data_IF_781100633890
#
_entry.id   IF_781100633890
#
_cell.length_a   1.000
_cell.length_b   1.000
_cell.length_c   1.000
_cell.angle_alpha   90.00
_cell.angle_beta   90.00
_cell.angle_gamma   90.00
#
_symmetry.space_group_name_H-M   'P 1'
#
loop_
_entity.id
_entity.type
_entity.pdbx_description
1 polymer ?
#
# COMPACT_ATOMS: atom_id res chain seq x y z
N UNK A 1 13.95 -61.06 2.98
CA UNK A 1 13.51 -60.28 1.97
C UNK A 1 12.55 -59.37 2.09
N UNK A 2 12.53 -58.46 1.95
CA UNK A 2 13.37 -56.94 1.41
C UNK A 2 12.22 -56.19 0.76
N UNK A 3 11.85 -54.92 1.07
CA UNK A 3 11.74 -53.51 0.34
C UNK A 3 11.10 -52.43 1.15
N UNK A 4 12.04 -51.90 1.69
CA UNK A 4 12.22 -50.70 2.14
C UNK A 4 13.38 -49.35 1.73
N UNK A 5 12.54 -49.17 0.22
CA UNK A 5 13.13 -48.06 -0.36
C UNK A 5 11.66 -47.47 -0.83
N UNK A 6 11.62 -46.51 -0.16
CA UNK A 6 10.64 -44.85 -0.75
C UNK A 6 11.21 -44.27 0.53
N UNK A 7 12.54 -43.69 0.02
CA UNK A 7 13.08 -42.63 0.50
C UNK A 7 13.68 -41.83 -0.61
N UNK A 8 12.82 -40.28 -1.19
CA UNK A 8 13.28 -39.09 -0.88
C UNK A 8 13.87 -38.81 -2.69
N UNK A 9 12.81 -38.64 -3.65
CA UNK A 9 13.03 -37.82 -4.56
C UNK A 9 13.10 -36.23 -4.04
N UNK A 10 14.16 -35.85 -3.47
CA UNK A 10 13.85 -34.43 -3.16
C UNK A 10 14.14 -33.56 -4.55
N UNK A 11 13.36 -32.91 -4.58
CA UNK A 11 13.12 -31.92 -5.55
C UNK A 11 14.28 -30.90 -5.68
N UNK A 12 15.20 -30.94 -7.09
CA UNK A 12 16.08 -29.74 -6.68
C UNK A 12 15.45 -28.83 -7.69
N UNK A 13 15.40 -27.71 -6.90
CA UNK A 13 15.22 -26.13 -7.64
C UNK A 13 15.97 -25.97 -8.64
N UNK A 14 16.48 -25.44 -9.56
CA UNK A 14 16.62 -24.77 -10.14
C UNK A 14 17.93 -23.36 -9.44
N UNK A 15 19.11 -23.62 -9.10
CA UNK A 15 19.85 -22.67 -7.93
C UNK A 15 20.72 -21.35 -9.39
N UNK A 16 20.75 -21.65 -10.53
CA UNK A 16 20.90 -20.82 -11.22
C UNK A 16 19.59 -19.98 -12.48
N UNK A 17 19.72 -18.87 -12.25
CA UNK A 17 18.59 -17.96 -12.69
C UNK A 17 19.26 -18.14 -14.19
N UNK A 18 18.25 -18.34 -15.31
CA UNK A 18 18.31 -18.20 -16.86
C UNK A 18 18.82 -17.09 -16.87
N UNK A 19 20.38 -16.88 -17.84
CA UNK A 19 20.76 -15.40 -17.91
C UNK A 19 19.77 -14.41 -19.23
N UNK A 20 18.98 -15.44 -19.58
CA UNK A 20 18.37 -14.84 -20.54
C UNK A 20 16.88 -13.96 -19.67
N UNK A 21 16.48 -14.60 -18.71
CA UNK A 21 15.79 -13.46 -18.00
C UNK A 21 16.39 -12.61 -17.41
N UNK A 22 17.50 -12.22 -17.25
CA UNK A 22 18.49 -11.08 -16.34
C UNK A 22 18.68 -10.04 -17.65
N UNK A 23 18.13 -10.33 -18.87
CA UNK A 23 18.53 -9.30 -20.07
C UNK A 23 17.19 -8.50 -20.15
N UNK A 24 16.38 -9.34 -19.73
CA UNK A 24 14.91 -8.53 -20.39
C UNK A 24 14.47 -8.81 -19.26
N UNK A 25 14.52 -6.92 -18.65
CA UNK A 25 13.46 -6.03 -18.00
C UNK A 25 12.18 -6.46 -18.11
N UNK A 26 11.47 -7.01 -17.44
CA UNK A 26 9.98 -6.88 -17.89
C UNK A 26 9.23 -5.12 -17.50
N UNK A 27 8.75 -4.88 -19.20
CA UNK A 27 8.34 -3.84 -19.95
C UNK A 27 6.68 -3.95 -19.02
N UNK A 28 6.45 -4.76 -18.35
CA UNK A 28 5.06 -4.70 -18.14
C UNK A 28 4.75 -5.02 -16.68
N UNK A 29 3.97 -4.28 -15.60
CA UNK A 29 3.77 -4.97 -14.26
C UNK A 29 3.19 -6.36 -14.53
N UNK A 30 2.81 -7.33 -13.57
CA UNK A 30 2.13 -8.73 -13.47
C UNK A 30 0.44 -7.91 -13.12
N UNK A 31 0.58 -6.64 -12.50
CA UNK A 31 -1.11 -6.15 -12.36
C UNK A 31 -1.71 -5.43 -13.70
N UNK A 32 -1.24 -5.63 -14.98
CA UNK A 32 -1.84 -5.13 -15.91
C UNK A 32 -2.83 -6.16 -16.95
N UNK A 33 -3.07 -7.38 -16.36
CA UNK A 33 -4.17 -8.03 -16.44
C UNK A 33 -5.59 -7.56 -17.34
N UNK A 34 -5.94 -6.16 -16.65
CA UNK A 34 -7.40 -5.56 -17.17
C UNK A 34 -7.07 -5.13 -18.17
N UNK A 35 -6.39 -5.26 -18.89
CA UNK A 35 -6.53 -5.17 -20.57
C UNK A 35 -6.87 -5.80 -21.52
N UNK A 36 -6.93 -7.21 -21.35
CA UNK A 36 -7.73 -8.28 -22.20
C UNK A 36 -9.13 -8.25 -22.03
N UNK A 37 -9.53 -7.34 -21.39
CA UNK A 37 -11.25 -7.38 -21.11
C UNK A 37 -11.80 -6.94 -22.38
N UNK A 38 -11.14 -5.89 -22.97
CA UNK A 38 -11.35 -4.96 -24.04
C UNK A 38 -10.83 -5.59 -25.91
N UNK A 39 -10.79 -6.52 -25.66
CA UNK A 39 -10.10 -7.57 -26.86
C UNK A 39 -12.12 -8.13 -27.50
N UNK A 40 -12.83 -7.50 -27.10
CA UNK A 40 -14.03 -8.40 -27.27
C UNK A 40 -14.91 -7.04 -28.27
N UNK A 41 -14.51 -7.13 -29.33
CA UNK A 41 -15.10 -6.02 -30.86
C UNK A 41 -14.25 -5.98 -31.76
N UNK A 42 -13.39 -6.70 -31.97
CA UNK A 42 -13.05 -7.16 -33.73
C UNK A 42 -13.09 -8.35 -34.26
N UNK A 43 -14.02 -8.90 -34.91
CA UNK A 43 -14.60 -9.69 -35.83
C UNK A 43 -13.54 -10.66 -36.10
N UNK A 44 -11.88 -10.18 -36.43
CA UNK A 44 -10.93 -11.02 -36.96
C UNK A 44 -10.27 -12.17 -35.95
N UNK A 45 -10.30 -11.89 -34.76
CA UNK A 45 -9.66 -12.51 -33.82
C UNK A 45 -10.31 -13.93 -33.34
N UNK A 46 -11.55 -13.60 -33.71
CA UNK A 46 -12.41 -15.31 -33.67
C UNK A 46 -11.76 -16.58 -34.66
N UNK A 47 -11.15 -15.96 -35.51
CA UNK A 47 -10.61 -16.89 -36.51
C UNK A 47 -9.21 -18.10 -35.45
N UNK A 48 -8.30 -17.03 -35.29
CA UNK A 48 -7.29 -17.60 -34.56
C UNK A 48 -7.24 -18.56 -33.65
N UNK A 49 -7.81 -18.81 -32.86
CA UNK A 49 -8.01 -19.50 -31.72
C UNK A 49 -8.85 -20.95 -32.20
N UNK A 50 -9.81 -21.45 -33.21
CA UNK A 50 -10.03 -22.47 -33.89
C UNK A 50 -8.83 -22.84 -34.12
N UNK A 51 -7.54 -22.40 -34.73
CA UNK A 51 -6.61 -23.44 -35.70
C UNK A 51 -5.73 -24.17 -34.65
N UNK A 52 -5.64 -23.93 -33.56
CA UNK A 52 -4.78 -24.60 -32.18
C UNK A 52 -5.47 -25.34 -31.60
N UNK A 53 -6.55 -25.32 -31.20
CA UNK A 53 -7.26 -26.88 -30.69
C UNK A 53 -6.67 -27.96 -30.97
N UNK A 54 -5.88 -28.86 -30.34
CA UNK A 54 -6.07 -30.09 -30.55
C UNK A 54 -7.52 -31.16 -30.34
N UNK A 55 -7.32 -32.27 -31.15
CA UNK A 55 -8.38 -33.00 -30.95
C UNK A 55 -9.40 -33.41 -29.51
N UNK A 56 -8.11 -33.68 -28.37
CA UNK A 56 -8.67 -33.13 -26.53
C UNK A 56 -9.64 -32.26 -26.95
N UNK A 57 -8.91 -30.75 -27.16
CA UNK A 57 -9.69 -29.68 -26.56
C UNK A 57 -11.19 -29.87 -27.47
N UNK A 58 -11.01 -30.09 -28.45
CA UNK A 58 -12.77 -29.99 -29.43
C UNK A 58 -13.51 -31.22 -29.19
N UNK A 59 -13.08 -32.26 -28.31
CA UNK A 59 -13.49 -33.31 -27.98
C UNK A 59 -14.47 -32.68 -26.26
N UNK A 60 -13.59 -32.06 -25.57
CA UNK A 60 -13.70 -31.69 -24.70
C UNK A 60 -14.69 -30.28 -24.56
N UNK A 61 -14.82 -29.82 -25.56
CA UNK A 61 -15.51 -28.27 -25.94
C UNK A 61 -17.53 -29.01 -26.78
N UNK A 62 -17.26 -30.10 -27.15
CA UNK A 62 -18.50 -31.52 -27.55
C UNK A 62 -18.90 -31.99 -26.55
N UNK A 63 -18.56 -31.41 -25.18
CA UNK A 63 -18.98 -32.57 -23.74
C UNK A 63 -20.39 -32.12 -23.36
N UNK A 64 -21.36 -31.90 -23.47
CA UNK A 64 -22.65 -31.38 -22.54
C UNK A 64 -22.59 -30.84 -21.36
N UNK A 65 -21.70 -31.71 -20.54
CA UNK A 65 -21.36 -31.81 -19.24
C UNK A 65 -19.74 -31.16 -18.86
N UNK A 66 -19.46 -30.43 -19.81
CA UNK A 66 -18.16 -29.31 -19.82
C UNK A 66 -18.07 -28.25 -18.50
N UNK A 67 -19.58 -27.81 -18.68
CA UNK A 67 -19.57 -26.41 -17.85
C UNK A 67 -19.53 -26.96 -16.25
N UNK A 68 -20.23 -28.54 -15.70
CA UNK A 68 -20.09 -28.99 -14.74
C UNK A 68 -18.68 -29.46 -14.66
N UNK A 69 -17.59 -30.21 -14.86
CA UNK A 69 -16.91 -30.46 -15.09
C UNK A 69 -15.36 -29.05 -14.61
N UNK A 70 -15.46 -28.01 -15.50
CA UNK A 70 -15.14 -27.01 -15.10
C UNK A 70 -15.36 -26.14 -13.65
N UNK A 71 -16.66 -26.19 -13.29
CA UNK A 71 -17.11 -25.90 -11.71
C UNK A 71 -16.50 -27.01 -10.32
N UNK A 72 -16.29 -28.18 -10.91
CA UNK A 72 -15.82 -29.29 -10.02
C UNK A 72 -13.90 -28.65 -10.23
N UNK A 73 -13.56 -28.19 -11.27
CA UNK A 73 -11.79 -28.06 -11.06
C UNK A 73 -11.72 -27.05 -10.08
N UNK A 74 -12.70 -25.84 -10.18
CA UNK A 74 -12.75 -24.52 -10.22
C UNK A 74 -12.83 -24.09 -8.56
N UNK A 75 -13.24 -25.39 -7.46
CA UNK A 75 -13.59 -25.40 -6.24
C UNK A 75 -12.59 -25.38 -5.51
N UNK A 76 -11.33 -25.76 -5.83
CA UNK A 76 -10.39 -25.94 -4.78
C UNK A 76 -9.58 -24.65 -4.53
N UNK A 77 -9.66 -23.35 -4.75
CA UNK A 77 -9.25 -22.12 -4.36
C UNK A 77 -9.81 -21.36 -3.51
N UNK A 78 -9.19 -21.59 -2.56
CA UNK A 78 -9.71 -20.76 -1.52
C UNK A 78 -9.53 -19.27 -1.45
N UNK A 79 -8.53 -18.90 -2.37
CA UNK A 79 -8.19 -17.45 -2.23
C UNK A 79 -9.40 -16.56 -3.31
N UNK A 80 -9.86 -17.37 -4.64
CA UNK A 80 -11.17 -17.11 -5.50
C UNK A 80 -12.41 -17.17 -4.63
N UNK A 81 -12.57 -17.78 -3.41
CA UNK A 81 -13.79 -17.65 -2.64
C UNK A 81 -13.74 -16.44 -1.85
N UNK A 82 -12.00 -16.42 -1.01
CA UNK A 82 -11.86 -14.78 -0.35
C UNK A 82 -12.09 -13.61 -1.44
N UNK A 83 -12.00 -13.92 -2.34
CA UNK A 83 -11.84 -12.14 -3.31
C UNK A 83 -13.63 -12.26 -4.31
N UNK A 84 -14.00 -13.35 -4.09
CA UNK A 84 -15.56 -13.32 -4.42
C UNK A 84 -16.25 -13.03 -3.09
N UNK A 85 -15.88 -13.16 -2.05
CA UNK A 85 -16.81 -12.72 -0.68
C UNK A 85 -16.74 -11.25 -0.55
N UNK A 86 -15.34 -10.83 -0.81
CA UNK A 86 -14.65 -10.03 -0.86
C UNK A 86 -15.55 -8.42 -1.80
N UNK A 87 -15.17 -8.99 -2.83
CA UNK A 87 -15.96 -8.13 -4.09
C UNK A 87 -17.39 -8.16 -3.75
N UNK A 88 -18.20 -8.93 -3.18
CA UNK A 88 -19.64 -9.36 -2.68
C UNK A 88 -19.78 -8.46 -1.69
N UNK A 89 -18.90 -7.95 -0.78
CA UNK A 89 -18.85 -7.16 0.27
C UNK A 89 -18.93 -5.67 0.24
N UNK A 90 -17.59 -5.53 -0.57
CA UNK A 90 -17.29 -4.14 -1.39
C UNK A 90 -18.46 -3.60 -2.06
N UNK A 91 -19.67 -4.56 -3.24
CA UNK A 91 -20.57 -4.44 -3.76
C UNK A 91 -21.73 -3.90 -2.75
N UNK A 92 -21.77 -4.65 -1.84
CA UNK A 92 -22.94 -4.43 -0.55
C UNK A 92 -22.63 -3.00 -0.06
N UNK A 93 -21.04 -2.47 0.11
CA UNK A 93 -20.59 -1.49 0.90
C UNK A 93 -20.78 -0.15 0.12
N UNK A 94 -20.39 -0.35 -1.46
CA UNK A 94 -20.83 0.73 -2.70
C UNK A 94 -22.77 0.90 -2.82
N UNK A 95 -23.26 0.46 -1.87
CA UNK A 95 -24.47 1.20 -1.95
C UNK A 95 -24.98 2.35 -1.71
N UNK A 96 -25.51 2.67 -2.94
CA UNK A 96 -26.83 3.48 -3.13
C UNK A 96 -27.20 5.07 -2.43
N UNK A 97 -26.45 6.14 -3.67
CA UNK A 97 -26.81 7.05 -3.39
C UNK A 97 -28.58 7.66 -2.95
N UNK A 98 -29.76 6.17 -3.18
CA UNK A 98 -30.98 6.59 -2.69
C UNK A 98 -31.66 6.03 -1.72
N UNK A 99 -30.60 5.27 -0.47
CA UNK A 99 -31.02 5.00 0.89
C UNK A 99 -30.48 6.27 1.70
N UNK A 100 -32.25 6.22 2.25
CA UNK A 100 -31.80 7.32 3.14
C UNK A 100 -31.01 7.10 4.39
N UNK A 101 -30.42 8.29 4.77
CA UNK A 101 -29.66 8.17 6.12
C UNK A 101 -30.07 7.58 7.09
N UNK A 102 -31.11 7.41 7.16
CA UNK A 102 -32.19 6.60 8.46
C UNK A 102 -31.69 5.05 8.58
N UNK A 103 -30.98 4.75 7.46
CA UNK A 103 -30.97 3.05 7.53
C UNK A 103 -29.39 3.02 7.75
N UNK A 104 -28.14 4.15 7.43
CA UNK A 104 -27.24 4.05 7.89
C UNK A 104 -26.33 3.25 8.98
N UNK A 105 -26.05 1.74 8.41
CA UNK A 105 -26.16 0.96 10.17
C UNK A 105 -24.55 1.98 10.57
N UNK A 106 -25.55 1.90 11.96
CA UNK A 106 -24.79 2.57 12.79
C UNK A 106 -23.34 2.15 13.29
N UNK A 107 -22.38 3.18 13.58
CA UNK A 107 -21.38 2.97 14.15
C UNK A 107 -19.91 2.58 13.01
N UNK A 108 -20.49 3.16 11.95
CA UNK A 108 -19.58 2.82 10.35
C UNK A 108 -19.23 4.16 10.12
N UNK A 109 -17.89 3.87 9.90
CA UNK A 109 -17.16 5.33 9.38
C UNK A 109 -15.96 4.96 8.60
N UNK A 110 -15.73 5.88 7.61
CA UNK A 110 -14.65 5.80 6.45
C UNK A 110 -13.35 5.60 7.43
N UNK A 111 -12.44 5.08 6.45
CA UNK A 111 -10.70 5.64 7.27
C UNK A 111 -10.29 6.99 7.37
N UNK A 112 -10.84 7.81 6.28
CA UNK A 112 -10.31 9.48 6.66
C UNK A 112 -10.78 9.71 7.86
N UNK A 113 -12.28 9.50 7.96
CA UNK A 113 -13.18 9.97 9.04
C UNK A 113 -12.86 9.40 9.90
N UNK A 114 -12.33 8.80 10.46
CA UNK A 114 -11.68 7.94 11.62
C UNK A 114 -10.30 8.55 11.83
N UNK A 115 -9.35 8.64 11.07
CA UNK A 115 -8.15 9.24 11.07
C UNK A 115 -8.38 10.96 11.81
N UNK A 116 -9.41 11.28 10.96
CA UNK A 116 -9.86 13.08 11.16
C UNK A 116 -10.36 13.20 12.48
N UNK A 117 -10.93 11.75 12.94
CA UNK A 117 -11.77 11.69 14.53
C UNK A 117 -10.48 11.61 15.78
N UNK A 118 -9.47 10.73 15.33
CA UNK A 118 -8.22 10.56 16.10
C UNK A 118 -7.28 11.89 15.88
N UNK A 119 -7.08 12.81 14.99
CA UNK A 119 -6.79 13.60 14.93
C UNK A 119 -6.97 14.89 15.81
N UNK A 120 -8.41 14.80 16.01
CA UNK A 120 -9.57 16.03 16.98
C UNK A 120 -9.20 15.59 18.28
N UNK A 121 -9.17 14.47 18.09
CA UNK A 121 -9.02 13.64 20.24
C UNK A 121 -7.91 14.20 20.61
N UNK A 122 -6.98 14.30 19.61
CA UNK A 122 -5.35 15.14 20.58
C UNK A 122 -5.04 16.58 20.58
N UNK A 123 -6.26 16.99 20.26
CA UNK A 123 -7.01 18.55 21.01
C UNK A 123 -7.71 18.42 22.30
N UNK A 124 -8.47 17.43 22.56
CA UNK A 124 -8.99 17.14 23.61
C UNK A 124 -8.13 16.96 25.01
N UNK A 125 -8.92 17.73 26.38
CA UNK A 125 -8.30 17.45 27.19
C UNK A 125 -8.64 16.03 27.28
N UNK A 126 -7.71 14.95 28.48
CA UNK A 126 -7.81 14.04 28.96
C UNK A 126 -8.82 13.76 29.37
N UNK A 127 -9.57 14.63 30.22
CA UNK A 127 -10.83 14.66 30.96
C UNK A 127 -11.95 15.22 29.83
N UNK A 128 -12.18 14.55 28.69
CA UNK A 128 -12.82 15.55 27.32
C UNK A 128 -14.70 15.34 28.17
N UNK A 129 -15.46 15.96 28.24
CA UNK A 129 -16.85 16.53 29.01
C UNK A 129 -17.59 15.79 28.06
N UNK A 130 -18.83 14.92 28.48
CA UNK A 130 -19.51 14.61 27.81
C UNK A 130 -20.25 15.38 27.03
N UNK A 131 -20.51 16.52 26.78
CA UNK A 131 -20.43 17.64 25.69
C UNK A 131 -19.56 17.47 24.10
N UNK A 132 -18.23 17.74 24.83
CA UNK A 132 -17.32 17.87 23.50
C UNK A 132 -17.60 16.24 23.02
N UNK A 133 -17.68 14.97 23.50
CA UNK A 133 -18.07 13.71 23.20
C UNK A 133 -19.39 13.78 22.00
N UNK A 134 -20.43 14.42 22.84
CA UNK A 134 -21.39 14.74 21.98
C UNK A 134 -21.20 15.41 20.51
N UNK A 135 -20.56 16.60 20.62
CA UNK A 135 -19.91 17.30 19.43
C UNK A 135 -19.22 16.37 18.30
N UNK A 136 -18.95 15.71 18.73
CA UNK A 136 -18.06 14.81 18.19
C UNK A 136 -19.04 13.24 17.64
N UNK A 137 -19.72 13.15 18.30
CA UNK A 137 -20.98 12.22 17.58
C UNK A 137 -21.90 12.81 17.05
N UNK A 138 -22.12 14.16 16.81
CA UNK A 138 -23.11 14.65 16.02
C UNK A 138 -22.51 14.81 14.67
N UNK A 139 -20.92 14.99 14.55
CA UNK A 139 -20.36 14.79 13.05
C UNK A 139 -19.83 13.72 12.61
N UNK A 140 -20.00 12.61 13.47
CA UNK A 140 -19.53 11.42 12.37
C UNK A 140 -20.42 10.98 13.58
N UNK A 141 -21.31 9.66 12.65
CA UNK A 141 -22.11 8.44 12.75
C UNK A 141 -21.79 7.16 13.48
N UNK A 142 -20.87 7.09 14.86
CA UNK A 142 -20.53 6.85 15.85
C UNK A 142 -21.25 7.29 17.18
N UNK A 143 -21.75 5.79 17.97
CA UNK A 143 -21.94 6.13 19.20
C UNK A 143 -21.10 6.64 20.41
N UNK A 144 -21.60 7.21 21.38
CA UNK A 144 -20.80 8.33 22.30
C UNK A 144 -19.74 7.02 22.97
N UNK A 145 -20.29 6.43 23.55
CA UNK A 145 -19.54 4.71 24.41
C UNK A 145 -18.61 4.14 22.92
N UNK A 146 -18.99 3.83 22.06
CA UNK A 146 -17.84 3.37 21.05
C UNK A 146 -16.96 4.28 20.64
N UNK A 147 -16.66 6.07 20.16
CA UNK A 147 -16.05 7.01 20.81
C UNK A 147 -15.40 7.09 22.18
N UNK A 148 -15.85 6.41 22.91
CA UNK A 148 -14.96 6.59 23.65
C UNK A 148 -13.63 5.36 24.32
N UNK A 149 -14.51 3.89 23.33
CA UNK A 149 -13.80 2.94 23.62
C UNK A 149 -12.31 3.21 23.04
N UNK A 150 -13.10 3.52 21.37
CA UNK A 150 -12.27 3.74 20.23
C UNK A 150 -11.24 4.77 21.14
N UNK A 151 -10.87 6.02 21.70
CA UNK A 151 -10.10 7.00 22.08
C UNK A 151 -9.63 5.81 23.43
N UNK A 152 -10.09 5.03 24.24
CA UNK A 152 -9.00 4.12 25.14
C UNK A 152 -8.27 3.07 24.24
N UNK A 153 -8.52 2.55 23.11
CA UNK A 153 -7.73 1.64 22.82
C UNK A 153 -6.83 1.65 21.39
N UNK A 154 -7.49 2.97 20.57
CA UNK A 154 -6.80 2.96 18.87
C UNK A 154 -6.07 4.63 19.56
N UNK A 155 -4.97 5.02 18.66
CA UNK A 155 -4.31 5.80 18.91
C UNK A 155 -3.08 5.96 17.49
N UNK A 156 -3.43 7.48 17.01
CA UNK A 156 -3.10 7.68 15.67
C UNK A 156 -1.20 8.18 16.07
N UNK A 157 -0.51 7.95 15.38
CA UNK A 157 0.49 7.93 15.37
C UNK A 157 1.04 9.12 14.75
N UNK A 158 1.80 9.83 15.35
CA UNK A 158 2.34 11.30 14.99
C UNK A 158 3.66 11.25 14.52
N UNK A 159 4.10 11.37 12.75
CA UNK A 159 5.14 11.40 12.71
C UNK A 159 6.12 13.24 13.28
N UNK A 160 6.98 13.19 14.19
CA UNK A 160 7.77 14.06 14.16
C UNK A 160 9.18 13.74 14.03
N UNK A 161 9.93 14.62 13.95
CA UNK A 161 11.38 14.73 13.64
C UNK A 161 12.12 15.05 15.12
N UNK A 162 12.55 13.93 15.62
CA UNK A 162 12.94 14.07 17.09
C UNK A 162 14.49 14.48 16.79
N UNK A 163 15.29 14.97 16.27
CA UNK A 163 16.28 14.99 15.75
C UNK A 163 17.34 13.82 16.71
N UNK A 164 16.59 12.24 15.83
CA UNK A 164 17.58 11.22 15.90
C UNK A 164 19.07 11.47 14.87
N UNK A 165 20.03 11.90 14.92
CA UNK A 165 21.23 11.21 13.93
C UNK A 165 20.80 10.94 12.39
N UNK A 166 19.74 9.87 12.66
CA UNK A 166 19.56 9.22 11.44
C UNK A 166 17.73 10.20 11.09
N UNK A 167 17.76 10.65 9.91
CA UNK A 167 17.19 11.82 9.51
C UNK A 167 15.36 10.85 9.07
N UNK A 168 14.97 10.01 9.99
CA UNK A 168 13.67 9.43 10.00
C UNK A 168 13.04 10.07 11.08
N UNK A 169 11.47 10.29 10.66
CA UNK A 169 11.10 10.57 11.56
C UNK A 169 10.52 9.42 12.20
N UNK A 170 10.15 9.43 13.22
CA UNK A 170 9.70 8.72 14.80
C UNK A 170 8.36 9.11 15.03
N UNK A 171 7.47 7.96 14.72
CA UNK A 171 5.82 8.26 15.30
C UNK A 171 6.16 7.91 17.19
N UNK A 172 5.42 9.47 17.32
CA UNK A 172 5.15 9.43 18.86
C UNK A 172 4.15 9.15 18.95
N UNK A 173 3.75 8.27 20.05
CA UNK A 173 2.31 8.42 20.87
C UNK A 173 1.96 9.30 21.91
N UNK A 174 1.13 9.70 21.60
CA UNK A 174 -0.02 10.93 22.39
C UNK A 174 -0.85 10.24 23.17
N UNK A 175 -1.12 10.93 24.24
CA UNK A 175 -2.39 10.23 24.85
C UNK A 175 -3.25 11.27 25.36
N UNK A 176 -2.90 13.05 25.91
CA UNK A 176 -3.35 13.83 25.96
C UNK A 176 -2.98 15.27 25.26
N UNK A 177 -3.82 16.27 25.34
CA UNK A 177 -3.35 17.16 24.92
C UNK A 177 -1.99 18.03 25.09
N UNK A 178 -1.93 18.13 26.36
CA UNK A 178 -0.54 18.32 26.86
C UNK A 178 0.51 17.93 26.30
N UNK A 179 0.81 16.58 26.06
CA UNK A 179 1.70 15.48 25.60
C UNK A 179 2.05 15.89 24.29
N UNK A 180 0.48 16.72 23.75
CA UNK A 180 0.86 16.76 22.30
C UNK A 180 1.51 18.22 22.05
N UNK A 181 0.89 19.48 22.95
CA UNK A 181 1.55 20.17 22.96
C UNK A 181 3.16 20.44 23.21
N UNK A 182 3.72 19.44 24.19
CA UNK A 182 5.13 19.38 24.68
C UNK A 182 5.69 19.02 23.64
N UNK A 183 5.39 18.10 22.50
CA UNK A 183 5.92 17.23 21.74
C UNK A 183 6.30 18.41 20.26
N UNK A 184 5.05 19.13 20.18
CA UNK A 184 5.33 19.77 19.48
C UNK A 184 6.25 21.55 19.28
N UNK A 185 6.40 21.75 20.55
CA UNK A 185 7.41 22.61 20.98
C UNK A 185 9.12 21.66 21.30
N UNK A 186 9.33 20.73 21.74
CA UNK A 186 10.49 20.32 22.00
C UNK A 186 10.50 19.79 19.99
N UNK A 187 10.08 19.61 18.80
CA UNK A 187 10.00 19.26 17.87
C UNK A 187 10.63 20.81 17.09
N UNK A 188 9.80 21.99 17.48
CA UNK A 188 10.04 23.13 17.02
C UNK A 188 11.26 23.84 17.73
N UNK A 189 11.60 23.13 18.87
CA UNK A 189 13.23 23.80 19.58
C UNK A 189 14.34 22.84 18.59
N UNK A 190 14.03 21.33 18.29
CA UNK A 190 14.89 20.21 17.41
C UNK A 190 15.12 21.09 16.46
N UNK A 191 14.35 21.76 15.54
CA UNK A 191 13.85 22.26 14.04
C UNK A 191 14.83 23.41 13.97
N UNK A 192 14.72 24.04 14.86
CA UNK A 192 15.02 25.61 14.96
C UNK A 192 16.95 25.28 14.97
N UNK A 193 17.09 24.88 16.28
CA UNK A 193 18.65 24.51 16.45
C UNK A 193 19.41 23.42 15.07
N UNK A 194 18.60 22.86 14.60
CA UNK A 194 18.87 22.29 13.32
C UNK A 194 19.09 23.19 12.19
N UNK A 195 18.27 24.56 12.14
CA UNK A 195 18.42 25.18 11.12
C UNK A 195 19.51 26.56 11.63
N UNK A 196 19.43 26.24 12.73
CA UNK A 196 21.16 27.43 13.53
C UNK A 196 22.10 26.96 13.10
N UNK A 197 22.58 25.22 13.09
CA UNK A 197 23.79 24.73 13.05
C UNK A 197 23.52 24.72 11.94
N UNK A 198 22.88 24.35 10.69
CA UNK A 198 23.17 24.40 9.20
C UNK A 198 23.01 25.85 9.18
N UNK A 199 22.95 26.72 8.96
CA UNK A 199 23.23 28.41 9.25
C UNK A 199 24.96 28.78 9.57
N UNK A 200 25.39 28.30 11.01
CA UNK A 200 26.91 27.73 11.42
C UNK A 200 27.78 27.27 10.33
N UNK A 201 27.43 26.21 9.81
CA UNK A 201 28.07 25.20 8.50
C UNK A 201 28.36 25.76 7.79
N UNK A 202 27.22 26.80 7.12
CA UNK A 202 27.57 27.52 5.83
C UNK A 202 28.48 28.50 5.62
N UNK A 203 28.11 29.29 7.21
CA UNK A 203 29.00 30.46 7.79
C UNK A 203 30.61 30.25 7.85
N UNK A 204 30.34 29.25 8.40
CA UNK A 204 32.37 28.63 8.63
C UNK A 204 32.63 27.99 7.75
N UNK A 205 32.13 27.43 6.07
CA UNK A 205 32.58 27.30 5.04
C UNK A 205 33.07 28.72 4.31
N UNK A 206 34.39 28.55 4.50
CA UNK A 206 35.23 29.79 3.69
C UNK A 206 34.85 29.16 2.10
N UNK A 207 34.34 30.47 1.80
CA UNK A 207 34.09 30.02 -0.29
C UNK A 207 35.57 29.62 -0.59
N UNK A 208 35.86 28.31 -0.43
CA UNK A 208 36.47 27.83 -0.75
C UNK A 208 35.87 27.77 -2.50
N UNK A 209 36.67 28.42 -3.05
CA UNK A 209 36.39 28.57 -4.92
C UNK A 209 37.51 27.07 -4.81
N UNK A 210 36.55 26.34 -5.17
CA UNK A 210 37.56 25.19 -5.92
C UNK A 210 38.77 25.27 -6.47
N UNK A 211 40.56 24.86 -6.28
CA UNK A 211 41.16 25.68 -7.47
C UNK A 211 40.37 25.30 -8.71
N UNK A 212 40.47 26.12 -9.64
CA UNK A 212 40.29 26.37 -10.84
C UNK A 212 40.65 24.89 -11.90
N UNK A 213 41.79 24.46 -10.96
CA UNK A 213 42.75 23.24 -11.55
C UNK A 213 41.44 21.86 -11.50
N UNK A 214 40.90 21.92 -10.35
CA UNK A 214 39.63 20.12 -10.48
C UNK A 214 38.58 20.75 -11.13
N UNK A 215 38.02 22.35 -11.09
CA UNK A 215 37.16 22.17 -11.85
C UNK A 215 37.54 22.18 -13.60
N UNK A 216 38.90 22.29 -14.39
CA UNK A 216 39.31 22.34 -15.39
C UNK A 216 39.31 21.10 -15.59
N UNK A 217 39.98 19.74 -14.64
CA UNK A 217 40.04 18.39 -14.67
C UNK A 217 38.21 17.78 -15.01
N UNK A 218 37.28 17.89 -14.02
CA UNK A 218 36.37 17.71 -14.52
C UNK A 218 35.27 17.74 -15.87
N UNK A 219 35.51 19.29 -16.54
CA UNK A 219 35.13 19.61 -18.13
C UNK A 219 36.08 19.02 -18.58
N UNK A 220 37.34 18.74 -18.50
CA UNK A 220 37.97 17.73 -19.66
C UNK A 220 37.71 16.08 -19.55
N UNK A 221 37.59 15.61 -18.13
CA UNK A 221 36.79 14.14 -18.42
C UNK A 221 35.16 14.30 -18.72
N UNK A 222 34.33 15.48 -18.70
CA UNK A 222 33.09 15.28 -19.61
C UNK A 222 33.29 15.84 -20.82
N UNK A 223 34.43 16.22 -21.45
CA UNK A 223 34.65 16.63 -22.81
C UNK A 223 34.99 15.41 -23.34
N UNK A 224 35.74 14.79 -22.63
CA UNK A 224 36.03 13.26 -23.38
C UNK A 224 34.80 11.92 -22.82
N UNK A 225 33.89 11.96 -22.54
CA UNK A 225 32.84 11.03 -22.26
C UNK A 225 31.75 11.52 -23.70
N UNK A 226 31.60 12.91 -24.59
CA UNK A 226 30.67 13.24 -25.48
C UNK A 226 31.94 13.32 -26.87
N UNK A 227 32.52 12.77 -27.32
CA UNK A 227 33.40 12.75 -28.05
C UNK A 227 33.80 11.39 -28.56
N UNK A 228 32.76 10.81 -29.22
CA UNK A 228 32.92 9.52 -30.29
C UNK A 228 32.14 10.36 -31.24
#
# INVERSE_FOLDING_TARGET
MGAQASKQVARKFPQQANPEILSQVPKTSPSSTHSSSHLNSTPDTAYVADDYKSEAIEEDGRDPDFAKKLNTIGQSDSMLQIMRQRSQLEKAEDFDPLVPKSQKAENRITIDDLYSLLEQRKLLPASASSQELQQLTSKYPLNQQTVQTLFKYVNNITPFDVGSEDERQRGVWVENREGFKSYIQQAQTITKKREESRKAEKADKPNSAQPDSERRRKEKELEDLFTD
#
